data_IF_797218835924
#
_entry.id   IF_797218835924
#
_cell.length_a   1.000
_cell.length_b   1.000
_cell.length_c   1.000
_cell.angle_alpha   90.00
_cell.angle_beta   90.00
_cell.angle_gamma   90.00
#
_symmetry.space_group_name_H-M   'P 1'
#
loop_
_entity.id
_entity.type
_entity.pdbx_description
1 polymer ?
#
# COMPACT_ATOMS: atom_id res chain seq x y z
N UNK A 1 25.50 -10.88 7.00
CA UNK A 1 24.72 -9.39 7.09
C UNK A 1 24.14 -8.91 5.42
N UNK A 2 24.76 -9.35 4.02
CA UNK A 2 23.78 -9.20 3.21
C UNK A 2 22.64 -9.87 2.49
N UNK A 3 22.52 -11.02 2.91
CA UNK A 3 21.09 -12.34 3.28
C UNK A 3 20.26 -11.66 3.61
N UNK A 4 20.30 -11.27 5.08
CA UNK A 4 18.76 -11.04 5.49
C UNK A 4 18.58 -9.47 5.59
N UNK A 5 19.48 -8.57 4.79
CA UNK A 5 18.72 -7.76 3.79
C UNK A 5 18.05 -7.92 2.57
N UNK A 6 18.52 -9.00 1.22
CA UNK A 6 18.15 -9.00 0.39
C UNK A 6 16.49 -10.04 1.17
N UNK A 7 16.36 -10.98 1.83
CA UNK A 7 15.72 -11.09 2.62
C UNK A 7 14.35 -10.46 2.82
N UNK A 8 14.56 -9.35 4.07
CA UNK A 8 13.34 -8.42 4.11
C UNK A 8 12.90 -7.65 2.92
N UNK A 9 13.79 -7.16 2.09
CA UNK A 9 12.87 -6.56 0.64
C UNK A 9 12.39 -7.58 0.02
N UNK A 10 12.57 -8.85 -0.31
CA UNK A 10 11.51 -9.77 -0.77
C UNK A 10 10.60 -9.78 -0.27
N UNK A 11 9.81 -10.23 1.56
CA UNK A 11 8.85 -10.27 1.77
C UNK A 11 8.18 -9.40 1.88
N UNK A 12 8.60 -8.20 2.20
CA UNK A 12 8.34 -6.72 1.87
C UNK A 12 7.59 -6.37 0.02
N UNK A 13 8.08 -6.94 -0.27
CA UNK A 13 7.65 -6.50 -2.24
C UNK A 13 6.47 -7.81 -2.35
N UNK A 14 6.84 -8.75 -1.66
CA UNK A 14 5.88 -9.97 -2.19
C UNK A 14 4.08 -9.56 -1.18
N UNK A 15 4.64 -8.84 0.08
CA UNK A 15 3.30 -8.69 0.95
C UNK A 15 2.97 -7.05 -0.09
N UNK A 16 3.16 -6.03 -0.56
CA UNK A 16 2.78 -5.26 -1.32
C UNK A 16 1.88 -5.98 -3.15
N UNK A 17 2.73 -7.30 -3.46
CA UNK A 17 1.89 -8.10 -4.45
C UNK A 17 0.48 -8.06 -4.32
N UNK A 18 0.55 -8.96 -2.80
CA UNK A 18 -0.61 -9.97 -2.54
C UNK A 18 -1.82 -8.46 -1.82
N UNK A 19 -1.67 -7.90 -1.55
CA UNK A 19 -2.16 -6.55 -0.98
C UNK A 19 -2.48 -5.74 -2.57
N UNK A 20 -2.03 -5.72 -3.56
CA UNK A 20 -2.68 -4.94 -4.88
C UNK A 20 -3.30 -5.97 -5.62
N UNK A 21 -3.17 -7.28 -5.61
CA UNK A 21 -3.84 -8.34 -5.97
C UNK A 21 -5.13 -8.11 -5.24
N UNK A 22 -5.09 -8.36 -3.72
CA UNK A 22 -6.42 -8.14 -2.98
C UNK A 22 -7.32 -6.30 -3.43
N UNK A 23 -6.42 -5.37 -3.51
CA UNK A 23 -7.30 -4.56 -3.78
C UNK A 23 -8.10 -4.45 -5.05
N UNK A 24 -7.56 -4.96 -6.60
CA UNK A 24 -7.87 -5.53 -7.16
C UNK A 24 -9.47 -6.39 -7.36
N UNK A 25 -9.49 -7.38 -6.60
CA UNK A 25 -10.63 -8.03 -6.16
C UNK A 25 -11.19 -7.57 -5.69
N UNK A 26 -11.05 -6.16 -4.54
CA UNK A 26 -12.03 -5.25 -4.35
C UNK A 26 -12.77 -4.73 -5.32
N UNK A 27 -11.80 -4.11 -6.38
CA UNK A 27 -12.53 -3.15 -7.32
C UNK A 27 -13.44 -3.71 -8.34
N UNK A 28 -13.35 -5.37 -8.48
CA UNK A 28 -14.20 -6.40 -9.65
C UNK A 28 -15.09 -6.67 -8.90
N UNK A 29 -15.67 -6.51 -7.75
CA UNK A 29 -16.96 -6.91 -7.24
C UNK A 29 -17.70 -6.89 -7.72
N UNK A 30 -19.36 -7.03 -7.27
CA UNK A 30 -20.31 -6.89 -8.86
C UNK A 30 -19.90 -6.59 -10.14
N UNK A 31 -19.03 -6.65 -11.06
CA UNK A 31 -18.54 -7.14 -12.46
C UNK A 31 -18.21 -8.25 -12.60
N UNK A 32 -17.00 -8.96 -11.59
CA UNK A 32 -16.39 -10.25 -11.89
C UNK A 32 -16.95 -11.41 -10.59
N UNK A 33 -17.70 -10.96 -9.81
CA UNK A 33 -18.67 -12.22 -8.75
C UNK A 33 -19.71 -10.93 -7.76
N UNK A 34 -20.48 -11.46 -7.54
CA UNK A 34 -21.11 -10.92 -6.43
C UNK A 34 -21.20 -11.60 -4.87
N UNK A 35 -20.63 -12.35 -4.51
CA UNK A 35 -20.78 -12.84 -2.82
C UNK A 35 -19.47 -11.84 -2.46
N UNK A 36 -20.16 -11.43 -1.06
CA UNK A 36 -19.40 -10.15 -0.33
C UNK A 36 -18.40 -11.04 0.37
N UNK A 37 -18.16 -12.23 0.77
CA UNK A 37 -17.01 -12.92 1.07
C UNK A 37 -15.73 -12.40 0.21
N UNK A 38 -15.57 -12.12 -0.44
CA UNK A 38 -14.32 -12.14 -1.44
C UNK A 38 -13.99 -11.00 -1.49
N UNK A 39 -15.14 -9.84 -1.24
CA UNK A 39 -14.77 -8.51 -0.77
C UNK A 39 -14.41 -8.18 0.23
N UNK A 40 -14.89 -8.60 1.65
CA UNK A 40 -14.26 -8.57 2.85
C UNK A 40 -13.25 -9.11 3.36
N UNK A 41 -12.87 -10.46 2.39
CA UNK A 41 -11.38 -11.20 2.00
C UNK A 41 -10.41 -10.31 1.79
N UNK A 42 -10.74 -9.04 1.17
CA UNK A 42 -9.74 -8.19 -0.11
C UNK A 42 -9.37 -7.10 1.09
N UNK A 43 -10.48 -6.34 2.13
CA UNK A 43 -10.60 -5.66 2.82
C UNK A 43 -9.28 -4.68 3.20
N UNK A 44 -8.38 -5.54 3.81
CA UNK A 44 -7.34 -5.75 4.76
C UNK A 44 -6.48 -5.05 3.82
N UNK A 45 -6.38 -4.84 2.33
CA UNK A 45 -5.14 -4.25 1.40
C UNK A 45 -4.68 -2.72 1.44
N UNK A 46 -5.40 -2.14 2.26
CA UNK A 46 -5.15 -0.52 2.20
C UNK A 46 -4.41 -0.73 3.12
N UNK A 47 -4.67 -1.10 4.52
CA UNK A 47 -3.64 -1.27 5.86
C UNK A 47 -2.38 -2.34 5.53
N UNK A 48 -2.73 -3.07 4.80
CA UNK A 48 -1.64 -3.74 4.81
C UNK A 48 -0.33 -2.96 4.11
N UNK A 49 -0.90 -1.88 3.05
CA UNK A 49 0.20 -0.82 2.02
C UNK A 49 0.66 0.05 3.20
N UNK A 50 -0.30 0.78 4.35
CA UNK A 50 0.00 2.11 5.07
C UNK A 50 0.78 0.93 6.09
N UNK A 51 0.73 -0.18 6.20
CA UNK A 51 1.74 -0.49 7.37
C UNK A 51 3.26 -1.12 7.03
N UNK A 52 3.24 -1.83 5.73
CA UNK A 52 4.72 -1.77 4.81
C UNK A 52 5.23 -0.67 4.51
N UNK A 53 4.75 0.60 4.27
CA UNK A 53 4.71 2.07 4.08
C UNK A 53 5.27 2.98 4.92
N UNK A 54 4.95 2.02 6.77
CA UNK A 54 5.91 2.43 7.70
C UNK A 54 7.42 1.80 8.01
N UNK A 55 7.49 0.42 7.51
CA UNK A 55 8.34 -0.35 7.77
C UNK A 55 9.52 0.48 6.64
N UNK A 56 9.05 0.39 4.97
CA UNK A 56 9.96 1.09 4.69
C UNK A 56 10.27 2.68 4.65
N UNK A 57 9.41 2.87 5.53
CA UNK A 57 9.53 5.05 5.56
C UNK A 57 10.95 4.82 6.74
N UNK A 58 10.51 3.67 8.23
CA UNK A 58 11.51 3.60 8.72
C UNK A 58 12.96 3.32 8.28
N UNK A 59 13.46 2.35 7.57
CA UNK A 59 14.40 1.88 6.83
C UNK A 59 15.07 3.25 6.23
N UNK A 60 14.43 4.19 5.34
CA UNK A 60 14.54 5.17 4.60
C UNK A 60 15.18 6.16 5.51
N UNK A 61 14.73 6.69 6.47
CA UNK A 61 14.73 7.56 7.59
C UNK A 61 16.04 7.01 8.66
N UNK A 62 16.26 5.67 8.50
CA UNK A 62 17.60 5.49 9.11
C UNK A 62 18.47 5.51 8.43
N UNK A 63 18.14 4.95 7.08
CA UNK A 63 19.71 5.28 6.20
C UNK A 63 19.86 7.16 5.23
N UNK A 64 19.16 7.50 5.72
CA UNK A 64 19.68 9.28 5.58
C UNK A 64 19.20 10.01 7.01
N UNK A 65 19.61 9.17 8.01
CA UNK A 65 19.80 10.06 9.00
C UNK A 65 20.35 11.51 9.09
N UNK A 66 21.59 11.17 8.53
CA UNK A 66 22.53 12.49 8.32
C UNK A 66 22.06 13.33 7.16
N UNK A 67 21.36 13.04 6.35
CA UNK A 67 21.12 14.26 5.02
C UNK A 67 20.07 15.20 5.63
N UNK A 68 20.30 16.52 5.02
CA UNK A 68 19.63 17.71 4.55
C UNK A 68 18.35 17.01 4.75
N UNK A 69 17.34 17.10 5.70
CA UNK A 69 15.92 16.93 6.18
C UNK A 69 14.98 17.17 4.87
N UNK A 70 15.07 18.51 4.55
CA UNK A 70 14.14 19.25 3.55
C UNK A 70 14.66 18.04 1.72
N UNK A 71 15.70 18.22 1.76
CA UNK A 71 16.21 17.15 0.24
C UNK A 71 15.96 15.73 0.53
N UNK A 72 15.82 15.18 1.44
CA UNK A 72 15.09 13.74 1.51
C UNK A 72 13.87 13.46 1.37
N UNK A 73 13.16 14.86 2.08
CA UNK A 73 11.30 14.78 1.94
C UNK A 73 11.48 14.86 0.63
N UNK A 74 11.48 15.77 -0.49
CA UNK A 74 11.42 16.58 -1.29
C UNK A 74 11.98 15.03 -2.65
N UNK A 75 12.97 14.18 -2.36
CA UNK A 75 13.50 13.15 -2.98
C UNK A 75 11.89 12.27 -3.13
N UNK A 76 11.46 11.84 -1.68
CA UNK A 76 10.52 11.08 -1.43
C UNK A 76 9.07 11.29 -1.79
N UNK A 77 9.07 12.63 -1.80
CA UNK A 77 7.94 13.54 -2.70
C UNK A 77 7.41 13.21 -3.76
N UNK A 78 8.70 13.48 -5.07
CA UNK A 78 8.76 13.65 -6.10
C UNK A 78 8.95 11.77 -6.85
N UNK A 79 9.32 11.06 -5.84
CA UNK A 79 8.95 9.54 -6.03
C UNK A 79 7.62 9.04 -6.10
N UNK A 80 6.73 10.11 -5.85
CA UNK A 80 4.73 9.41 -5.54
C UNK A 80 4.35 10.65 -6.81
N UNK A 81 4.66 11.79 -6.30
CA UNK A 81 3.55 13.06 -7.05
C UNK A 81 4.09 12.70 -8.61
N UNK A 82 5.29 12.46 -8.99
CA UNK A 82 5.54 12.24 -10.33
C UNK A 82 4.53 11.63 -11.31
N UNK A 83 4.89 9.76 -10.92
CA UNK A 83 3.81 9.02 -11.12
C UNK A 83 2.29 9.25 -11.25
N UNK A 84 1.77 10.28 -10.10
CA UNK A 84 0.59 10.09 -9.94
C UNK A 84 0.44 11.72 -10.94
N UNK A 85 1.14 12.77 -11.07
CA UNK A 85 0.67 13.87 -11.77
C UNK A 85 0.63 13.04 -13.60
N UNK A 86 1.52 12.30 -13.72
CA UNK A 86 1.29 11.27 -14.89
C UNK A 86 0.28 10.90 -15.28
N UNK A 87 0.01 9.66 -14.48
CA UNK A 87 -1.21 9.38 -13.86
C UNK A 87 -2.66 10.32 -14.13
N UNK A 88 -2.78 11.55 -13.91
CA UNK A 88 -3.50 12.42 -13.56
C UNK A 88 -3.98 12.66 -15.12
N UNK A 89 -2.66 13.10 -15.87
CA UNK A 89 -3.04 13.87 -17.20
C UNK A 89 -3.32 12.24 -18.20
N UNK A 90 -2.93 11.39 -17.98
CA UNK A 90 -3.14 10.00 -18.68
C UNK A 90 -5.08 9.89 -18.21
N UNK A 91 -5.33 9.93 -17.44
CA UNK A 91 -6.95 9.07 -17.15
C UNK A 91 -7.55 10.80 -17.63
N UNK A 92 -7.23 11.64 -17.47
CA UNK A 92 -7.84 12.67 -18.42
C UNK A 92 -8.10 12.79 -19.15
N UNK A 93 -7.04 12.76 -20.34
CA UNK A 93 -7.30 12.11 -21.53
C UNK A 93 -8.24 11.00 -22.30
N UNK A 94 -8.01 9.89 -21.26
CA UNK A 94 -8.48 8.47 -21.33
C UNK A 94 -10.32 9.31 -20.86
N UNK A 95 -10.54 9.98 -20.30
CA UNK A 95 -12.01 10.13 -19.78
C UNK A 95 -12.65 11.20 -20.36
N UNK A 96 -11.79 12.49 -20.91
CA UNK A 96 -12.31 13.60 -21.60
C UNK A 96 -12.21 13.17 -23.05
N UNK A 97 -10.90 13.01 -23.39
CA UNK A 97 -11.02 12.50 -24.83
C UNK A 97 -10.21 14.18 -25.40
N UNK A 98 -9.68 15.17 -24.96
CA UNK A 98 -9.15 16.32 -25.17
C UNK A 98 -8.38 16.71 -23.80
N UNK A 99 -7.59 18.06 -24.09
CA UNK A 99 -6.83 18.21 -22.65
C UNK A 99 -7.25 19.96 -22.13
N UNK A 100 -7.60 19.87 -20.67
CA UNK A 100 -8.12 21.17 -20.64
C UNK A 100 -6.72 21.09 -18.89
N UNK A 101 -6.24 22.42 -19.25
CA UNK A 101 -5.64 22.59 -18.13
C UNK A 101 -6.24 23.14 -17.14
N UNK A 102 -7.35 23.71 -16.77
CA UNK A 102 -8.25 23.69 -15.54
C UNK A 102 -9.21 22.64 -14.86
N UNK A 103 -9.57 21.65 -15.72
CA UNK A 103 -9.62 20.76 -15.26
C UNK A 103 -8.48 19.54 -14.64
N UNK A 104 -7.26 19.60 -15.03
CA UNK A 104 -6.01 18.92 -14.93
C UNK A 104 -5.66 19.59 -13.40
N UNK A 105 -5.46 20.56 -13.21
CA UNK A 105 -4.92 21.16 -11.79
C UNK A 105 -6.30 20.55 -10.99
N UNK A 106 -7.67 20.89 -11.48
CA UNK A 106 -8.77 20.51 -10.51
C UNK A 106 -8.56 19.48 -9.77
N UNK A 107 -8.43 18.45 -10.77
CA UNK A 107 -8.27 16.95 -10.36
C UNK A 107 -6.62 16.63 -9.75
N UNK A 108 -5.36 17.38 -10.24
CA UNK A 108 -4.44 17.06 -9.37
C UNK A 108 -4.26 17.44 -7.50
N UNK A 109 -5.20 18.72 -7.92
CA UNK A 109 -5.17 19.03 -5.92
C UNK A 109 -6.01 18.10 -5.08
N UNK A 110 -7.30 17.76 -5.60
CA UNK A 110 -8.14 17.55 -5.42
C UNK A 110 -8.27 15.61 -5.40
N UNK A 111 -7.45 15.07 -5.82
CA UNK A 111 -7.10 13.46 -6.11
C UNK A 111 -8.29 13.02 -6.49
N UNK A 112 -9.19 13.70 -6.78
CA UNK A 112 -10.81 12.97 -7.16
C UNK A 112 -10.98 12.25 -8.54
N UNK A 113 -10.08 12.41 -9.56
CA UNK A 113 -9.91 12.20 -11.29
C UNK A 113 -10.28 10.55 -11.16
N UNK A 114 -9.90 9.69 -9.75
CA UNK A 114 -10.69 8.36 -9.64
C UNK A 114 -10.74 8.03 -8.03
N UNK A 115 -11.79 7.49 -7.90
CA UNK A 115 -12.26 7.15 -6.66
C UNK A 115 -10.69 6.72 -5.42
N UNK A 116 -9.89 6.01 -6.09
CA UNK A 116 -8.62 5.16 -5.88
C UNK A 116 -7.34 6.15 -5.13
N UNK A 117 -8.01 7.42 -5.68
CA UNK A 117 -6.48 8.47 -5.90
C UNK A 117 -6.56 9.06 -3.99
N UNK A 118 -7.03 9.01 -3.59
CA UNK A 118 -7.22 9.49 -1.97
C UNK A 118 -6.06 8.99 -1.18
N UNK A 119 -5.82 7.65 -1.65
CA UNK A 119 -4.82 6.82 -0.68
C UNK A 119 -3.35 7.68 -1.22
N UNK A 120 -3.40 8.01 -2.42
CA UNK A 120 -1.92 9.00 -2.90
C UNK A 120 -2.12 10.15 -2.02
N UNK A 121 -3.31 11.03 -1.80
CA UNK A 121 -2.90 11.92 -0.26
C UNK A 121 -2.31 11.44 0.76
N UNK A 122 -3.14 10.44 1.17
CA UNK A 122 -2.82 9.99 2.44
C UNK A 122 -1.35 9.50 2.64
N UNK A 123 -1.00 8.81 1.86
CA UNK A 123 0.80 8.27 1.67
C UNK A 123 1.40 9.44 1.82
N UNK A 124 1.63 10.75 1.10
CA UNK A 124 1.72 11.51 1.01
C UNK A 124 2.01 12.28 2.47
N UNK A 125 0.74 12.57 3.32
CA UNK A 125 0.57 12.83 4.38
C UNK A 125 1.24 12.00 5.55
N UNK A 126 1.06 10.87 5.28
CA UNK A 126 2.60 9.89 5.91
C UNK A 126 3.79 10.46 5.93
N UNK A 127 4.27 10.55 4.38
CA UNK A 127 5.77 10.48 4.55
C UNK A 127 6.12 11.86 5.14
N UNK A 128 5.33 12.76 4.96
CA UNK A 128 6.30 14.00 5.73
C UNK A 128 5.91 13.94 7.31
N UNK A 129 5.24 13.14 7.70
CA UNK A 129 5.16 12.98 9.33
C UNK A 129 6.29 12.19 9.77
N UNK A 130 6.48 11.32 8.58
CA UNK A 130 7.37 9.97 9.13
C UNK A 130 8.88 10.24 10.06
N UNK A 131 9.66 11.20 9.60
CA UNK A 131 10.92 11.86 10.10
C UNK A 131 10.84 11.95 11.58
N UNK A 132 9.58 12.97 11.62
CA UNK A 132 8.87 12.68 13.38
C UNK A 132 8.98 11.91 14.02
N UNK A 133 8.17 11.22 13.43
CA UNK A 133 7.77 9.84 14.28
C UNK A 133 9.39 8.60 13.99
N UNK A 134 9.78 8.90 13.55
CA UNK A 134 11.23 8.13 13.43
C UNK A 134 11.72 8.53 14.48
N UNK A 135 12.26 10.07 14.40
CA UNK A 135 12.92 10.63 15.79
C UNK A 135 12.47 10.26 17.29
N UNK A 136 10.63 10.05 17.01
CA UNK A 136 10.40 10.10 18.29
C UNK A 136 10.37 8.72 18.84
N UNK A 137 10.02 7.37 17.90
CA UNK A 137 10.66 6.12 18.42
C UNK A 137 11.98 5.88 18.67
N UNK A 138 12.80 6.47 17.64
CA UNK A 138 14.55 6.63 18.00
C UNK A 138 14.61 6.43 19.81
N UNK A 139 13.95 7.70 20.16
CA UNK A 139 14.15 8.70 21.01
C UNK A 139 13.54 7.34 22.41
N UNK A 140 12.48 7.29 22.09
CA UNK A 140 11.81 6.01 23.35
C UNK A 140 12.61 4.35 23.00
N UNK A 141 13.37 4.12 22.20
CA UNK A 141 14.32 2.92 22.04
C UNK A 141 15.39 2.96 22.84
N UNK A 142 16.04 4.36 22.70
CA UNK A 142 17.26 4.55 23.98
C UNK A 142 16.62 4.51 25.42
N UNK A 143 15.92 4.80 25.79
CA UNK A 143 15.28 4.54 27.42
C UNK A 143 15.86 3.35 27.84
N UNK A 144 15.56 2.81 28.71
CA UNK A 144 15.95 1.53 29.80
C UNK A 144 14.63 0.83 29.73
N UNK A 145 13.42 1.12 29.78
CA UNK A 145 11.96 1.06 29.84
C UNK A 145 11.59 1.13 28.49
N UNK A 146 12.32 1.32 27.46
CA UNK A 146 11.73 1.23 26.53
C UNK A 146 10.26 0.97 25.37
N UNK A 147 9.56 -0.23 25.78
CA UNK A 147 8.19 -0.67 25.48
C UNK A 147 7.44 0.05 26.34
N UNK A 148 7.30 0.43 27.83
CA UNK A 148 6.67 1.58 28.03
C UNK A 148 6.47 3.08 27.10
N UNK A 149 7.91 3.58 27.01
CA UNK A 149 7.76 4.79 26.08
C UNK A 149 7.24 4.45 24.70
N UNK A 150 7.33 3.20 24.29
CA UNK A 150 6.88 3.36 23.30
C UNK A 150 5.05 3.17 23.02
N UNK A 151 5.25 2.26 24.37
CA UNK A 151 3.21 2.43 24.46
C UNK A 151 2.36 3.56 24.69
N UNK A 152 3.49 3.87 25.45
CA UNK A 152 2.93 5.65 25.41
C UNK A 152 2.77 6.82 24.44
N UNK A 153 3.82 6.50 23.42
CA UNK A 153 3.56 7.01 21.95
C UNK A 153 2.54 6.52 21.50
N UNK A 154 2.38 5.33 21.16
CA UNK A 154 1.12 4.47 20.60
C UNK A 154 0.15 5.07 21.10
N UNK A 155 -0.19 4.91 22.25
CA UNK A 155 -1.14 5.70 22.88
C UNK A 155 -1.74 7.69 22.61
N UNK A 156 -0.64 7.97 23.00
CA UNK A 156 -0.61 9.62 22.23
C UNK A 156 -0.78 9.45 20.84
N UNK A 157 -0.16 8.58 19.81
CA UNK A 157 -0.70 8.68 18.55
C UNK A 157 -2.33 8.19 18.06
N UNK A 158 -3.14 7.72 18.97
CA UNK A 158 -3.94 6.82 18.87
C UNK A 158 -4.97 8.09 19.05
N UNK A 159 -4.58 8.92 20.69
CA UNK A 159 -5.41 10.19 20.30
C UNK A 159 -6.02 11.02 19.45
N UNK A 160 -4.48 11.43 18.43
CA UNK A 160 -4.38 12.00 17.55
C UNK A 160 -5.37 11.45 16.44
N UNK A 161 -4.91 9.93 16.10
CA UNK A 161 -5.85 9.18 15.10
C UNK A 161 -7.55 9.83 15.54
N UNK A 162 -8.27 9.63 16.48
CA UNK A 162 -9.44 10.08 17.10
C UNK A 162 -9.92 11.22 16.51
N UNK A 163 -9.07 12.17 16.95
CA UNK A 163 -9.02 13.79 17.06
C UNK A 163 -8.99 14.09 15.23
N UNK A 164 -8.23 13.66 14.91
CA UNK A 164 -7.99 13.43 12.98
C UNK A 164 -9.58 13.00 11.99
N UNK A 165 -10.11 11.54 12.60
CA UNK A 165 -11.46 11.30 11.97
C UNK A 165 -12.39 12.17 12.48
N UNK A 166 -12.40 12.76 13.69
CA UNK A 166 -13.70 13.24 13.99
C UNK A 166 -13.33 14.77 14.21
N UNK A 167 -12.36 15.07 14.12
CA UNK A 167 -12.27 17.31 13.91
C UNK A 167 -11.61 17.52 13.13
N UNK A 168 -11.32 16.89 11.99
CA UNK A 168 -10.64 17.38 10.61
C UNK A 168 -11.19 16.79 9.07
N UNK A 169 -11.85 17.67 8.36
CA UNK A 169 -11.64 17.95 7.15
C UNK A 169 -11.41 18.43 5.84
N UNK A 170 -10.12 18.28 5.56
CA UNK A 170 -8.49 18.83 4.64
C UNK A 170 -9.76 19.11 3.42
N UNK A 171 -10.13 18.08 2.77
CA UNK A 171 -10.55 17.67 1.50
C UNK A 171 -11.91 16.81 1.32
N UNK A 172 -12.79 17.45 0.17
CA UNK A 172 -14.11 16.46 -0.15
C UNK A 172 -13.27 15.10 -1.24
N UNK A 173 -13.06 14.68 -0.52
CA UNK A 173 -12.36 13.07 -1.05
C UNK A 173 -12.78 11.75 -0.22
N UNK A 174 -12.85 10.88 -1.08
CA UNK A 174 -12.96 9.07 -0.35
C UNK A 174 -12.07 8.95 0.69
N UNK A 175 -13.07 8.53 1.94
CA UNK A 175 -11.21 7.33 2.73
C UNK A 175 -11.03 8.26 3.64
N UNK A 176 -9.80 7.91 3.70
CA UNK A 176 -8.81 8.28 4.31
C UNK A 176 -8.25 9.90 4.50
N UNK A 177 -8.39 10.04 2.78
CA UNK A 177 -7.67 11.17 2.55
C UNK A 177 -8.44 12.82 2.96
N UNK A 178 -9.96 12.76 3.15
CA UNK A 178 -10.43 13.66 4.40
C UNK A 178 -9.86 14.29 5.28
N UNK A 179 -8.70 13.43 6.04
CA UNK A 179 -8.41 13.45 7.69
C UNK A 179 -7.03 13.27 7.42
N UNK A 180 -6.88 14.60 8.52
CA UNK A 180 -5.63 14.64 8.95
C UNK A 180 -4.37 13.90 9.52
N UNK A 181 -3.41 13.47 8.57
CA UNK A 181 -2.91 12.21 8.68
C UNK A 181 -3.25 10.74 8.42
N UNK A 182 -4.53 11.06 7.66
CA UNK A 182 -5.08 9.73 6.99
C UNK A 182 -6.35 9.05 7.88
N UNK A 183 -6.37 9.81 9.10
CA UNK A 183 -6.95 9.17 10.42
C UNK A 183 -6.19 7.96 10.90
N UNK A 184 -7.01 7.27 11.16
CA UNK A 184 -6.44 5.43 11.87
C UNK A 184 -5.24 5.22 10.75
N UNK A 185 -4.93 5.60 9.95
CA UNK A 185 -3.89 5.26 8.87
C UNK A 185 -2.68 6.11 9.79
N UNK A 186 -2.61 6.44 10.25
CA UNK A 186 -1.71 6.98 11.17
C UNK A 186 -0.90 5.96 12.11
N UNK A 187 -1.85 5.05 12.77
CA UNK A 187 -1.23 3.95 14.09
C UNK A 187 -0.98 2.90 12.85
N UNK A 188 -1.78 2.49 11.93
CA UNK A 188 -1.12 1.51 11.34
C UNK A 188 0.26 1.61 10.80
N UNK A 189 0.70 3.13 10.11
CA UNK A 189 1.68 3.67 9.69
C UNK A 189 2.98 3.48 10.73
N UNK A 190 2.98 4.08 12.08
CA UNK A 190 3.43 3.93 13.19
C UNK A 190 3.62 2.20 13.54
N UNK A 191 2.40 1.82 13.64
CA UNK A 191 3.29 0.07 14.06
C UNK A 191 3.78 -0.68 12.96
N UNK A 192 3.53 -0.13 11.89
CA UNK A 192 5.04 -0.43 10.57
C UNK A 192 6.29 -0.32 10.77
N UNK A 193 6.37 1.04 11.28
CA UNK A 193 7.86 1.71 11.71
C UNK A 193 7.86 1.00 13.16
N UNK A 194 7.26 0.70 14.31
CA UNK A 194 7.87 -0.08 15.29
C UNK A 194 8.23 -1.68 14.91
N UNK A 195 7.38 -2.44 14.30
CA UNK A 195 7.77 -2.98 13.44
C UNK A 195 9.42 -3.74 12.96
N UNK A 196 9.87 -2.57 12.53
CA UNK A 196 10.77 -2.77 11.56
C UNK A 196 11.68 -1.87 12.64
N UNK A 197 11.69 -1.55 13.33
CA UNK A 197 12.40 -1.17 15.15
C UNK A 197 13.09 -2.07 15.69
N UNK A 198 12.28 -2.82 15.84
CA UNK A 198 12.25 -4.52 16.43
C UNK A 198 12.55 -5.57 15.41
N UNK A 199 12.56 -5.28 14.52
CA UNK A 199 12.66 -6.45 12.84
C UNK A 199 14.03 -7.01 13.00
N UNK A 200 15.23 -6.61 13.92
CA UNK A 200 16.45 -7.02 14.34
C UNK A 200 16.66 -8.41 14.97
N UNK A 201 15.75 -8.59 15.55
CA UNK A 201 14.81 -10.11 16.05
C UNK A 201 15.74 -11.25 15.00
N UNK A 202 16.58 -11.72 14.97
CA UNK A 202 16.58 -13.09 14.35
C UNK A 202 15.59 -13.92 14.64
N UNK A 203 14.54 -14.21 14.02
CA UNK A 203 13.63 -15.55 14.54
C UNK A 203 13.80 -16.91 13.84
N UNK A 204 14.32 -17.77 14.22
CA UNK A 204 14.23 -19.24 13.70
C UNK A 204 13.32 -19.73 13.01
N UNK A 205 13.61 -20.57 11.88
CA UNK A 205 12.57 -20.79 10.85
C UNK A 205 11.32 -21.82 11.77
N UNK A 206 11.66 -22.45 12.08
CA UNK A 206 10.32 -23.22 13.27
C UNK A 206 9.68 -22.01 13.62
N UNK A 207 9.86 -20.77 14.48
CA UNK A 207 9.57 -20.30 15.11
C UNK A 207 8.84 -19.36 14.21
N UNK A 208 9.04 -18.98 12.81
CA UNK A 208 8.22 -18.20 11.59
C UNK A 208 7.09 -19.41 11.04
N UNK A 209 7.12 -20.61 11.16
CA UNK A 209 6.20 -21.44 10.87
C UNK A 209 4.74 -21.30 11.91
N UNK A 210 5.58 -21.51 12.90
CA UNK A 210 4.78 -21.38 14.27
C UNK A 210 3.87 -19.69 14.08
N UNK A 211 4.79 -18.74 13.71
CA UNK A 211 3.90 -17.10 13.74
C UNK A 211 3.15 -17.56 12.42
N UNK A 212 3.16 -18.06 11.64
CA UNK A 212 2.74 -18.34 10.10
C UNK A 212 1.43 -19.02 10.71
N UNK A 213 1.67 -20.32 11.36
CA UNK A 213 0.11 -20.95 11.40
C UNK A 213 -1.24 -20.06 12.54
N UNK A 214 0.13 -19.54 13.55
CA UNK A 214 -0.76 -18.81 14.69
C UNK A 214 -1.36 -17.70 14.03
N UNK A 215 -0.40 -16.86 13.07
CA UNK A 215 -1.21 -15.90 12.66
C UNK A 215 -2.49 -16.04 11.54
N UNK A 216 -2.27 -17.05 10.58
CA UNK A 216 -3.33 -17.59 9.53
C UNK A 216 -4.34 -18.34 10.45
N UNK A 217 -4.40 -18.62 11.44
CA UNK A 217 -5.95 -18.81 12.45
C UNK A 217 -6.37 -17.57 12.99
N UNK A 218 -5.52 -16.99 14.08
CA UNK A 218 -5.54 -15.63 14.04
C UNK A 218 -6.76 -14.70 13.06
N UNK A 219 -6.10 -15.12 11.74
CA UNK A 219 -6.64 -14.27 10.78
C UNK A 219 -7.93 -14.18 10.30
N UNK A 220 -8.32 -16.13 10.26
CA UNK A 220 -9.74 -16.58 10.03
C UNK A 220 -10.50 -15.84 10.85
N UNK A 221 -10.17 -16.38 12.58
CA UNK A 221 -11.14 -15.54 13.41
C UNK A 221 -11.47 -14.35 13.29
N UNK A 222 -10.53 -13.44 13.07
CA UNK A 222 -10.58 -12.25 12.90
C UNK A 222 -11.71 -11.80 11.41
N UNK A 223 -11.71 -12.85 10.33
CA UNK A 223 -12.14 -12.45 9.54
C UNK A 223 -13.56 -12.73 9.67
N UNK A 224 -13.80 -13.92 10.06
CA UNK A 224 -15.14 -14.44 10.51
C UNK A 224 -15.79 -14.07 11.69
N UNK A 225 -15.05 -12.86 12.49
CA UNK A 225 -16.04 -11.88 13.50
C UNK A 225 -16.25 -11.07 12.09
N UNK A 226 -15.16 -10.62 11.40
CA UNK A 226 -15.36 -9.41 10.75
C UNK A 226 -16.44 -9.27 10.06
N UNK A 227 -16.66 -10.53 9.81
CA UNK A 227 -17.62 -11.06 8.00
C UNK A 227 -19.28 -10.92 8.92
N UNK A 228 -19.33 -11.71 10.38
CA UNK A 228 -20.69 -12.03 10.96
C UNK A 228 -21.26 -10.32 11.92
N UNK A 229 -20.21 -9.82 12.28
CA UNK A 229 -20.28 -8.74 12.88
C UNK A 229 -20.57 -7.09 12.29
N UNK A 230 -19.80 -7.16 10.54
CA UNK A 230 -20.43 -6.20 10.04
C UNK A 230 -19.64 -4.91 9.90
N UNK A 231 -18.77 -4.90 11.08
CA UNK A 231 -18.46 -3.44 11.27
C UNK A 231 -19.51 -2.99 12.36
N UNK A 232 -20.39 -3.48 13.01
CA UNK A 232 -21.06 -3.35 14.01
C UNK A 232 -20.33 -2.39 15.69
N UNK A 233 -19.20 -3.40 15.54
CA UNK A 233 -18.73 -3.03 16.93
C UNK A 233 -17.56 -1.14 16.89
N UNK A 234 -17.32 -1.33 15.33
CA UNK A 234 -16.79 0.37 15.41
C UNK A 234 -17.81 1.03 15.78
N UNK A 235 -19.25 0.86 16.36
CA UNK A 235 -20.04 2.29 16.74
C UNK A 235 -19.52 2.32 18.39
N UNK A 236 -18.73 1.22 18.71
CA UNK A 236 -18.08 1.47 19.99
C UNK A 236 -16.88 2.40 20.17
N UNK A 237 -16.05 2.60 19.34
CA UNK A 237 -14.85 3.08 18.86
C UNK A 237 -14.66 4.84 18.40
N UNK A 238 -14.36 5.16 18.56
CA UNK A 238 -14.59 6.69 18.45
C UNK A 238 -13.19 6.62 16.83
N UNK A 239 -13.48 5.51 15.81
CA UNK A 239 -12.62 5.47 14.87
C UNK A 239 -13.29 5.83 13.01
N UNK A 240 -14.95 6.14 13.05
CA UNK A 240 -15.50 6.68 12.70
C UNK A 240 -16.39 5.20 12.01
N UNK A 241 -16.45 5.31 10.72
CA UNK A 241 -17.76 3.64 10.09
C UNK A 241 -16.79 2.57 9.93
N UNK A 242 -15.47 2.87 9.86
CA UNK A 242 -14.75 1.45 10.20
C UNK A 242 -14.30 0.96 9.03
N UNK A 243 -14.43 1.60 7.27
CA UNK A 243 -13.97 0.90 6.53
C UNK A 243 -12.97 1.70 5.83
N UNK A 244 -12.97 2.98 6.16
CA UNK A 244 -11.92 3.44 4.92
C UNK A 244 -11.91 5.22 5.73
N UNK A 245 -11.40 5.76 6.95
CA UNK A 245 -9.80 4.80 7.04
C UNK A 245 -10.17 3.49 8.29
N UNK A 246 -9.50 2.45 8.20
CA UNK A 246 -9.90 1.39 8.75
C UNK A 246 -10.18 1.36 10.39
N UNK A 247 -11.57 0.68 10.44
CA UNK A 247 -11.69 0.70 12.42
C UNK A 247 -10.95 -0.19 13.17
N UNK A 248 -11.01 -0.55 14.33
CA UNK A 248 -10.48 -1.78 15.04
C UNK A 248 -10.50 -3.13 14.43
N UNK A 249 -11.66 -3.10 13.88
CA UNK A 249 -11.91 -4.69 13.29
C UNK A 249 -10.80 -5.25 12.54
N UNK A 250 -10.99 -3.80 11.66
CA UNK A 250 -10.37 -4.00 9.92
C UNK A 250 -8.80 -3.78 10.29
N UNK A 251 -8.38 -3.04 11.53
CA UNK A 251 -6.89 -3.20 11.78
C UNK A 251 -6.35 -4.57 12.32
N UNK A 252 -7.17 -5.04 13.37
CA UNK A 252 -7.18 -6.46 14.03
C UNK A 252 -6.92 -7.17 12.46
N UNK A 253 -7.56 -7.93 12.00
CA UNK A 253 -7.27 -8.71 10.87
C UNK A 253 -6.51 -8.21 10.18
N UNK A 254 -6.10 -7.26 9.24
CA UNK A 254 -4.69 -6.74 8.35
C UNK A 254 -3.80 -7.21 9.32
N UNK A 255 -3.34 -6.53 10.95
CA UNK A 255 -2.40 -7.21 11.56
C UNK A 255 -2.14 -8.74 11.30
N UNK A 256 -3.34 -9.56 11.58
CA UNK A 256 -3.08 -10.49 11.36
C UNK A 256 -2.49 -11.48 10.06
N UNK A 257 -3.24 -11.01 8.55
CA UNK A 257 -2.47 -10.73 7.80
C UNK A 257 -1.16 -10.16 7.48
N UNK A 258 -0.39 -9.41 7.79
CA UNK A 258 0.70 -8.92 8.23
C UNK A 258 1.55 -9.52 8.44
N UNK A 259 1.11 -10.49 9.79
CA UNK A 259 2.06 -11.06 10.52
C UNK A 259 2.17 -12.28 9.74
N UNK A 260 0.96 -12.89 8.95
CA UNK A 260 1.27 -14.47 8.42
C UNK A 260 2.27 -13.70 7.06
N UNK A 261 2.00 -13.12 6.42
CA UNK A 261 2.65 -12.65 5.53
C UNK A 261 4.19 -12.35 5.92
N UNK A 262 4.74 -11.60 6.28
CA UNK A 262 5.67 -11.67 7.32
C UNK A 262 6.63 -13.19 7.60
N UNK A 263 5.47 -13.68 8.23
CA UNK A 263 6.25 -15.18 8.76
C UNK A 263 6.64 -15.93 7.59
N UNK A 264 5.17 -16.22 6.98
CA UNK A 264 4.89 -17.04 5.76
C UNK A 264 6.28 -16.94 4.60
N UNK A 265 6.39 -15.69 4.41
CA UNK A 265 7.40 -15.77 3.21
C UNK A 265 8.72 -14.99 3.64
N UNK A 266 9.18 -14.96 4.92
CA UNK A 266 10.52 -14.79 5.58
C UNK A 266 10.71 -16.22 5.85
N UNK A 267 9.76 -17.50 5.75
CA UNK A 267 10.40 -18.92 6.03
C UNK A 267 10.68 -19.85 4.73
N UNK A 268 9.76 -19.51 3.29
CA UNK A 268 9.66 -20.00 2.38
C UNK A 268 11.12 -19.00 1.88
N UNK A 269 11.36 -17.91 1.79
CA UNK A 269 12.92 -17.87 1.13
C UNK A 269 14.34 -18.14 2.07
N UNK A 270 13.94 -18.71 3.51
CA UNK A 270 15.05 -19.83 3.67
C UNK A 270 15.26 -21.09 2.77
N UNK A 271 14.14 -21.29 2.37
CA UNK A 271 14.09 -22.67 1.51
C UNK A 271 15.57 -22.97 0.54
N UNK A 272 16.51 -23.83 0.59
CA UNK A 272 16.75 -23.64 -0.37
C UNK A 272 16.58 -24.48 -1.60
N UNK A 273 15.37 -24.21 -2.04
CA UNK A 273 15.08 -24.67 -3.63
C UNK A 273 14.84 -23.91 -4.70
N UNK A 274 15.51 -24.13 -6.12
CA UNK A 274 15.54 -23.23 -7.19
C UNK A 274 14.09 -22.79 -7.57
N UNK A 275 13.17 -23.94 -7.27
CA UNK A 275 11.71 -23.39 -8.27
C UNK A 275 11.02 -22.73 -7.10
N UNK A 276 11.28 -22.72 -5.53
CA UNK A 276 10.58 -21.67 -4.63
C UNK A 276 11.54 -20.39 -5.35
N UNK A 277 12.76 -20.18 -5.09
CA UNK A 277 13.45 -18.82 -5.18
C UNK A 277 13.05 -18.06 -6.35
N UNK A 278 12.73 -18.97 -7.59
CA UNK A 278 12.41 -18.19 -8.84
C UNK A 278 10.97 -17.80 -8.76
N UNK A 279 10.24 -18.38 -7.77
CA UNK A 279 8.59 -17.84 -8.01
C UNK A 279 8.73 -17.08 -6.61
N UNK A 280 9.57 -16.80 -5.29
CA UNK A 280 10.06 -15.86 -5.10
C UNK A 280 10.28 -14.48 -5.66
N UNK A 281 11.36 -14.87 -6.53
CA UNK A 281 11.53 -13.66 -7.21
C UNK A 281 10.78 -12.91 -8.04
N UNK A 282 9.81 -13.85 -8.85
CA UNK A 282 8.88 -13.24 -9.52
C UNK A 282 7.73 -12.36 -9.23
N UNK A 283 7.38 -12.95 -8.17
CA UNK A 283 6.33 -12.28 -6.55
C UNK A 283 7.22 -10.74 -6.39
N UNK A 284 7.96 -11.26 -5.60
CA UNK A 284 8.86 -9.90 -5.48
C UNK A 284 8.84 -9.04 -6.43
N UNK A 285 9.39 -9.24 -7.58
CA UNK A 285 9.52 -8.35 -9.05
C UNK A 285 8.46 -7.72 -8.89
N UNK A 286 6.84 -8.00 -9.33
CA UNK A 286 6.10 -7.92 -9.18
C UNK A 286 5.74 -6.84 -8.46
N UNK A 287 5.45 -6.80 -7.12
CA UNK A 287 5.26 -6.05 -6.16
C UNK A 287 6.23 -4.52 -5.74
N UNK A 288 7.22 -4.67 -6.75
CA UNK A 288 7.78 -3.79 -6.99
C UNK A 288 7.23 -2.84 -7.87
N UNK A 289 6.15 -2.95 -9.03
CA UNK A 289 5.20 -2.35 -9.50
C UNK A 289 3.77 -2.24 -8.98
N UNK A 290 3.52 -2.41 -7.52
CA UNK A 290 2.56 -1.98 -6.92
C UNK A 290 1.85 -0.37 -7.02
N UNK A 291 3.00 0.31 -6.92
CA UNK A 291 2.42 1.94 -7.18
C UNK A 291 1.60 2.54 -8.45
N UNK A 292 2.10 1.37 -9.59
CA UNK A 292 2.03 2.00 -10.72
C UNK A 292 0.57 0.92 -11.17
N UNK A 293 0.70 -0.11 -10.66
CA UNK A 293 -0.31 -1.31 -10.80
C UNK A 293 -1.76 -0.55 -9.97
N UNK A 294 -1.53 0.28 -8.70
CA UNK A 294 -2.34 0.69 -8.18
C UNK A 294 -3.14 2.36 -8.46
N UNK A 295 -2.09 2.99 -9.87
CA UNK A 295 -2.37 4.15 -10.27
C UNK A 295 -3.33 3.80 -11.37
N UNK A 296 -3.09 2.95 -12.00
CA UNK A 296 -4.02 2.37 -13.59
C UNK A 296 -5.08 1.36 -13.52
N UNK A 297 -4.71 0.37 -12.38
CA UNK A 297 -5.90 -0.39 -12.44
C UNK A 297 -7.43 -0.57 -13.00
N UNK A 298 -8.08 0.81 -11.99
CA UNK A 298 -9.20 1.08 -12.69
C UNK A 298 -9.46 1.52 -13.65
N UNK A 299 -8.31 2.74 -14.24
CA UNK A 299 -8.51 2.88 -15.97
C UNK A 299 -8.60 1.70 -16.79
N UNK A 300 -7.82 1.08 -16.58
CA UNK A 300 -8.01 -0.54 -17.26
C UNK A 300 -9.10 -1.32 -17.05
N UNK A 301 -9.50 -1.36 -15.82
CA UNK A 301 -10.91 -1.81 -15.72
C UNK A 301 -12.18 -1.41 -16.69
N UNK A 302 -12.04 -0.03 -16.57
CA UNK A 302 -12.89 1.03 -17.10
C UNK A 302 -13.32 0.32 -18.61
N UNK A 303 -11.79 0.64 -19.23
CA UNK A 303 -11.58 0.10 -20.32
C UNK A 303 -12.12 -1.09 -20.58
N UNK A 304 -11.79 -2.15 -20.30
CA UNK A 304 -12.15 -3.14 -20.39
C UNK A 304 -14.08 -3.81 -19.87
N UNK A 305 -14.83 -2.65 -19.49
CA UNK A 305 -15.71 -2.74 -19.37
C UNK A 305 -16.59 -2.17 -20.56
N UNK A 306 -16.08 -0.90 -20.83
CA UNK A 306 -16.24 -0.68 -22.25
C UNK A 306 -15.95 -1.56 -23.17
N UNK A 307 -15.31 -2.48 -23.23
CA UNK A 307 -14.49 -3.41 -24.50
C UNK A 307 -15.99 -4.51 -23.92
N UNK A 308 -16.43 -5.02 -22.65
CA UNK A 308 -17.17 -6.04 -22.61
C UNK A 308 -18.28 -6.42 -23.44
N UNK A 309 -18.99 -5.49 -23.97
CA UNK A 309 -20.10 -5.78 -25.03
C UNK A 309 -19.38 -6.88 -25.76
N UNK A 310 -18.39 -6.75 -26.27
CA UNK A 310 -17.42 -7.83 -27.42
C UNK A 310 -16.68 -8.98 -26.21
N UNK A 311 -16.44 -8.65 -25.14
CA UNK A 311 -15.92 -9.86 -24.58
C UNK A 311 -17.14 -10.79 -23.49
N UNK A 312 -18.23 -10.34 -24.11
CA UNK A 312 -19.64 -11.69 -23.62
C UNK A 312 -18.91 -13.19 -23.68
N UNK A 313 -18.02 -13.46 -24.71
CA UNK A 313 -17.98 -14.29 -25.37
C UNK A 313 -16.64 -15.37 -24.68
N UNK A 314 -16.03 -14.65 -23.74
CA UNK A 314 -15.30 -15.26 -22.81
C UNK A 314 -16.22 -16.03 -22.02
N UNK A 315 -15.49 -17.42 -21.86
CA UNK A 315 -16.19 -18.37 -20.46
C UNK A 315 -15.76 -17.73 -19.45
N UNK A 316 -17.10 -17.53 -18.25
CA UNK A 316 -17.10 -16.19 -17.00
C UNK A 316 -15.93 -17.40 -16.12
N UNK A 317 -15.39 -18.54 -16.09
CA UNK A 317 -13.60 -18.96 -15.35
C UNK A 317 -12.74 -18.73 -16.51
N UNK A 318 -12.87 -17.54 -17.34
CA UNK A 318 -11.37 -17.24 -18.19
C UNK A 318 -11.73 -15.82 -18.06
N UNK A 319 -12.82 -14.92 -17.87
CA UNK A 319 -12.77 -13.73 -17.52
C UNK A 319 -11.78 -13.12 -16.14
N UNK A 320 -12.11 -13.83 -15.13
CA UNK A 320 -11.04 -13.66 -13.79
C UNK A 320 -9.97 -13.40 -14.47
N UNK A 321 -9.00 -14.63 -14.56
CA UNK A 321 -7.55 -14.28 -14.94
C UNK A 321 -7.16 -13.62 -16.02
N UNK A 322 -8.29 -13.15 -17.00
CA UNK A 322 -7.83 -12.38 -17.99
C UNK A 322 -8.02 -10.81 -17.55
N UNK A 323 -8.78 -10.06 -16.54
CA UNK A 323 -8.96 -9.09 -15.89
C UNK A 323 -7.78 -9.01 -14.96
N UNK A 324 -7.31 -9.91 -14.32
CA UNK A 324 -6.08 -9.97 -13.35
C UNK A 324 -5.13 -9.78 -14.30
N UNK A 325 -4.94 -10.40 -15.58
CA UNK A 325 -3.69 -10.19 -16.54
C UNK A 325 -3.50 -8.85 -16.96
N UNK A 326 -4.51 -8.38 -17.12
CA UNK A 326 -4.29 -7.05 -18.14
C UNK A 326 -4.22 -5.92 -16.85
N UNK A 327 -4.95 -5.84 -15.78
CA UNK A 327 -4.87 -4.96 -14.84
C UNK A 327 -3.41 -4.80 -13.79
N UNK A 328 -2.80 -6.06 -14.20
CA UNK A 328 -1.21 -5.96 -13.51
C UNK A 328 -0.38 -5.73 -14.74
N UNK A 329 -0.67 -6.13 -15.51
CA UNK A 329 0.36 -6.45 -16.75
C UNK A 329 0.49 -5.31 -17.91
N UNK A 330 -0.56 -4.81 -18.23
CA UNK A 330 -0.69 -3.18 -18.49
C UNK A 330 0.23 -1.67 -17.81
N UNK A 331 -0.12 -2.14 -16.71
CA UNK A 331 0.61 -0.70 -15.85
C UNK A 331 2.08 -1.22 -15.73
N UNK A 332 2.61 -2.71 -15.83
CA UNK A 332 4.44 -2.70 -15.43
C UNK A 332 4.77 -2.52 -16.89
N UNK A 333 4.22 -2.90 -18.27
CA UNK A 333 4.48 -2.71 -19.50
C UNK A 333 4.54 -1.21 -19.97
N UNK A 334 3.29 -0.62 -19.30
CA UNK A 334 3.73 0.88 -19.34
C UNK A 334 4.75 1.75 -18.70
N UNK A 335 5.14 1.36 -17.52
CA UNK A 335 5.98 1.52 -16.50
C UNK A 335 7.27 1.32 -17.36
N UNK A 336 7.85 -0.15 -17.95
CA UNK A 336 9.10 -0.46 -18.31
C UNK A 336 9.08 0.17 -19.63
N UNK A 337 8.31 0.51 -21.04
CA UNK A 337 8.14 1.39 -22.06
C UNK A 337 8.64 2.82 -21.37
N UNK A 338 7.84 3.47 -20.33
CA UNK A 338 7.96 4.67 -20.55
C UNK A 338 9.60 4.95 -19.45
N UNK A 339 10.34 3.53 -19.08
CA UNK A 339 11.89 4.38 -18.67
C UNK A 339 12.71 4.33 -19.77
N UNK A 340 12.31 3.07 -21.22
CA UNK A 340 12.82 2.85 -22.04
C UNK A 340 12.90 4.13 -22.62
N UNK A 341 11.28 4.75 -22.72
CA UNK A 341 11.54 6.01 -23.52
C UNK A 341 12.10 7.48 -22.99
N UNK A 342 12.63 7.63 -21.87
CA UNK A 342 12.76 8.53 -21.16
C UNK A 342 14.07 8.27 -20.88
N UNK A 343 15.31 7.14 -21.25
CA UNK A 343 16.47 6.91 -21.31
C UNK A 343 17.10 7.51 -22.80
N UNK A 344 16.03 6.70 -23.83
CA UNK A 344 16.10 7.20 -25.29
C UNK A 344 16.39 8.63 -25.34
N UNK A 345 15.00 9.20 -24.76
CA UNK A 345 14.76 10.81 -24.88
C UNK A 345 16.43 11.52 -24.22
N UNK A 346 16.75 10.81 -22.92
CA UNK A 346 18.03 11.88 -22.33
C UNK A 346 19.21 11.13 -23.31
N UNK A 347 19.56 10.30 -23.95
CA UNK A 347 20.51 10.15 -24.81
C UNK A 347 20.61 11.19 -25.95
N UNK A 348 18.96 11.17 -26.89
CA UNK A 348 19.40 12.01 -27.67
C UNK A 348 19.13 13.80 -27.33
N UNK A 349 19.02 13.98 -26.45
CA UNK A 349 19.04 15.05 -25.72
C UNK A 349 20.80 15.73 -25.55
N UNK A 350 21.10 14.68 -24.87
CA UNK A 350 22.20 14.55 -24.95
C UNK A 350 23.39 15.12 -25.79
N UNK A 351 22.98 14.00 -27.09
CA UNK A 351 23.70 14.15 -28.23
C UNK A 351 23.63 15.88 -29.13
N UNK A 352 22.35 16.30 -28.53
CA UNK A 352 22.21 17.80 -29.12
C UNK A 352 22.77 18.56 -28.25
N UNK A 353 23.14 18.37 -27.20
CA UNK A 353 24.03 19.66 -26.33
C UNK A 353 25.65 19.21 -26.53
N UNK A 354 25.87 18.35 -27.35
CA UNK A 354 27.14 18.74 -28.08
C UNK A 354 27.21 19.07 -29.63
N UNK A 355 26.51 19.03 -30.02
CA UNK A 355 26.49 19.90 -31.43
C UNK A 355 26.43 21.43 -31.24
#
# INVERSE_FOLDING_TARGET
>A
MEKNKRDTIKWINIAKFIAIVAVIIDHVNGILYDNPIFAWLSYFAVTVFIFLSGVTSFYSNQRHYKDNFLKDLIRRIKGIAIPYIVATAIYQFATYRFWDLKTFIYHLLHFNISGHFYYILVYLQLIIISPLLYRMIMICMNKKRKLLYVVALGCIILGICVLSVNYTYIINIYGGGKYLFGGSYLIIFYFGMLFASYGRISITFRKKIGLAIFSLLYTICCFMFLYHDQLKIERFFWFGDGLNPPGVSLILYSMGVVIFLFSFFSAICEIQNKYIESIINVLSWLGEFSLYIYLYHMLILRILECVNNNILLIPYILKIPVYLVLMIGMPILGNLFGKKFLSYMKYKLMVIEIL
#
